data_IF_759715783599
#
_entry.id   IF_759715783599
#
_cell.length_a   1.000
_cell.length_b   1.000
_cell.length_c   1.000
_cell.angle_alpha   90.00
_cell.angle_beta   90.00
_cell.angle_gamma   90.00
#
_symmetry.space_group_name_H-M   'P 1'
#
loop_
_entity.id
_entity.type
_entity.pdbx_description
1 polymer ?
#
# COMPACT_ATOMS: atom_id res chain seq x y z
N UNK A 1 11.23 -7.57 7.85
CA UNK A 1 11.58 -8.36 7.05
C UNK A 1 10.04 -8.62 5.91
N UNK A 2 10.03 -9.56 4.44
CA UNK A 2 9.09 -9.14 3.76
C UNK A 2 9.29 -10.73 3.11
N UNK A 3 8.36 -11.38 2.63
CA UNK A 3 8.00 -12.13 1.46
C UNK A 3 6.96 -12.05 0.52
N UNK A 4 7.40 -12.43 -0.85
CA UNK A 4 6.35 -12.13 -1.68
C UNK A 4 5.69 -13.87 -2.42
N UNK A 5 4.32 -13.62 -2.26
CA UNK A 5 3.37 -14.17 -3.51
C UNK A 5 3.68 -13.90 -4.88
N UNK A 6 4.43 -14.72 -5.96
CA UNK A 6 4.54 -14.49 -7.07
C UNK A 6 3.28 -13.76 -8.15
N UNK A 7 3.95 -13.09 -9.03
CA UNK A 7 2.69 -13.31 -10.12
C UNK A 7 2.07 -14.76 -10.63
N UNK A 8 1.16 -15.34 -10.65
CA UNK A 8 1.02 -16.46 -11.30
C UNK A 8 0.47 -17.49 -10.77
N UNK A 9 0.70 -16.83 -8.98
CA UNK A 9 -0.10 -17.44 -7.77
C UNK A 9 -1.42 -18.22 -7.97
N UNK A 10 -1.87 -16.55 -7.68
CA UNK A 10 -3.25 -16.75 -7.96
C UNK A 10 -4.12 -17.47 -9.06
N UNK A 11 -3.63 -17.28 -10.10
CA UNK A 11 -3.99 -18.45 -11.20
C UNK A 11 -3.91 -19.94 -11.32
N UNK A 12 -2.77 -20.19 -10.55
CA UNK A 12 -2.12 -21.91 -10.35
C UNK A 12 -3.08 -22.22 -8.94
N UNK A 13 -3.18 -20.94 -7.98
CA UNK A 13 -3.68 -21.65 -6.86
C UNK A 13 -5.73 -22.15 -7.16
N UNK A 14 -6.23 -21.02 -8.49
CA UNK A 14 -7.39 -21.25 -8.61
C UNK A 14 -7.86 -22.43 -9.71
N UNK A 15 -6.65 -22.84 -10.32
CA UNK A 15 -6.57 -24.02 -11.42
C UNK A 15 -6.65 -25.33 -10.44
N UNK A 16 -6.19 -25.26 -9.11
CA UNK A 16 -6.17 -26.85 -8.54
C UNK A 16 -7.43 -27.33 -8.21
N UNK A 17 -7.68 -28.85 -8.36
CA UNK A 17 -8.62 -29.30 -8.09
C UNK A 17 -9.87 -28.86 -6.60
N UNK A 18 -9.35 -28.73 -5.92
CA UNK A 18 -9.66 -27.59 -4.61
C UNK A 18 -10.65 -26.67 -4.60
N UNK A 19 -10.48 -25.56 -6.06
CA UNK A 19 -10.79 -24.52 -6.34
C UNK A 19 -11.43 -24.96 -7.46
N UNK A 20 -11.76 -25.86 -8.15
CA UNK A 20 -12.38 -26.35 -9.77
C UNK A 20 -13.74 -25.45 -9.76
N UNK A 21 -15.21 -25.96 -8.71
CA UNK A 21 -16.05 -25.10 -8.93
C UNK A 21 -16.07 -23.53 -8.61
N UNK A 22 -15.03 -23.06 -8.17
CA UNK A 22 -15.00 -21.47 -8.24
C UNK A 22 -14.08 -21.04 -9.33
N UNK A 23 -13.15 -22.01 -9.74
CA UNK A 23 -12.50 -21.42 -11.21
C UNK A 23 -13.93 -21.60 -12.50
N UNK A 24 -14.40 -22.65 -12.01
CA UNK A 24 -15.68 -22.37 -13.33
C UNK A 24 -16.64 -21.01 -13.21
N UNK A 25 -16.98 -20.92 -11.83
CA UNK A 25 -17.57 -20.04 -11.64
C UNK A 25 -17.46 -18.54 -12.13
N UNK A 26 -16.04 -18.75 -11.86
CA UNK A 26 -15.28 -17.30 -12.46
C UNK A 26 -15.29 -17.23 -13.68
N UNK A 27 -14.63 -17.98 -14.61
CA UNK A 27 -14.83 -18.00 -16.22
C UNK A 27 -16.30 -17.69 -16.78
N UNK A 28 -17.19 -18.39 -16.09
CA UNK A 28 -18.58 -17.97 -16.42
C UNK A 28 -19.05 -17.02 -16.37
N UNK A 29 -18.84 -15.82 -15.28
CA UNK A 29 -18.54 -14.34 -14.41
C UNK A 29 -17.98 -13.61 -15.73
N UNK A 30 -16.69 -14.07 -15.92
CA UNK A 30 -15.79 -13.75 -16.80
C UNK A 30 -15.93 -13.22 -18.70
N UNK A 31 -16.98 -14.32 -19.19
CA UNK A 31 -17.68 -14.53 -20.10
C UNK A 31 -19.04 -13.25 -20.37
N UNK A 32 -19.51 -12.97 -19.06
CA UNK A 32 -20.55 -12.04 -18.62
C UNK A 32 -19.95 -10.33 -18.79
N UNK A 33 -18.72 -10.02 -18.03
CA UNK A 33 -17.90 -8.89 -17.56
C UNK A 33 -18.12 -8.99 -19.36
N UNK A 34 -17.00 -9.28 -19.57
CA UNK A 34 -16.16 -9.26 -21.56
C UNK A 34 -17.91 -8.85 -22.05
N UNK A 35 -19.11 -9.46 -22.39
CA UNK A 35 -19.58 -8.87 -22.76
C UNK A 35 -20.65 -7.80 -22.48
N UNK A 36 -19.91 -6.55 -21.14
CA UNK A 36 -20.66 -5.66 -21.21
C UNK A 36 -20.57 -5.71 -19.79
N UNK A 37 -21.42 -6.88 -18.84
CA UNK A 37 -21.98 -6.57 -17.48
C UNK A 37 -21.39 -6.49 -17.08
N UNK A 38 -21.05 -5.06 -16.20
CA UNK A 38 -19.74 -4.90 -15.44
C UNK A 38 -20.39 -4.95 -13.85
N UNK A 39 -21.80 -4.94 -13.56
CA UNK A 39 -22.22 -5.76 -12.57
C UNK A 39 -21.73 -7.03 -11.67
N UNK A 40 -21.33 -8.17 -12.87
CA UNK A 40 -20.74 -9.17 -12.63
C UNK A 40 -19.53 -9.66 -11.97
N UNK A 41 -18.75 -8.12 -11.51
CA UNK A 41 -17.37 -7.87 -10.88
C UNK A 41 -17.67 -7.95 -9.21
N UNK A 42 -18.41 -7.42 -8.55
CA UNK A 42 -18.64 -8.05 -7.67
C UNK A 42 -19.04 -9.44 -7.45
N UNK A 43 -19.84 -10.21 -8.01
CA UNK A 43 -20.08 -11.53 -8.07
C UNK A 43 -18.50 -12.37 -8.19
N UNK A 44 -17.63 -11.78 -9.00
CA UNK A 44 -16.47 -12.72 -9.27
C UNK A 44 -15.38 -12.44 -7.88
N UNK A 45 -15.43 -10.74 -7.34
CA UNK A 45 -14.89 -10.84 -6.16
C UNK A 45 -15.45 -11.54 -5.18
N UNK A 46 -16.79 -12.10 -4.57
CA UNK A 46 -17.24 -12.55 -3.89
C UNK A 46 -17.27 -14.59 -4.22
N UNK A 47 -16.77 -14.73 -5.29
CA UNK A 47 -16.63 -15.90 -5.87
C UNK A 47 -15.00 -16.25 -5.42
N UNK A 48 -14.29 -14.88 -5.61
CA UNK A 48 -12.54 -14.89 -5.07
C UNK A 48 -12.54 -15.28 -3.62
N UNK A 49 -13.76 -14.97 -2.97
CA UNK A 49 -13.05 -14.93 -0.92
C UNK A 49 -13.67 -16.20 -0.71
N UNK A 50 -14.19 -17.17 -1.59
CA UNK A 50 -15.04 -18.26 -1.60
C UNK A 50 -14.06 -19.42 -1.68
N UNK A 51 -12.59 -18.96 -2.12
CA UNK A 51 -11.50 -20.04 -2.46
C UNK A 51 -11.05 -20.68 -1.15
N UNK A 52 -10.98 -21.71 -1.57
CA UNK A 52 -9.91 -22.79 -0.25
C UNK A 52 -8.73 -22.86 -0.78
N UNK A 53 -7.69 -22.64 0.64
CA UNK A 53 -6.55 -22.68 0.66
C UNK A 53 -6.05 -23.97 0.18
N UNK A 54 -4.76 -24.16 -0.69
CA UNK A 54 -3.85 -25.44 -0.72
C UNK A 54 -3.25 -25.66 0.44
N UNK A 55 -2.82 -26.77 0.79
CA UNK A 55 -1.97 -26.70 2.04
C UNK A 55 -0.86 -27.20 1.38
N UNK A 56 -0.05 -26.65 -0.07
CA UNK A 56 0.89 -26.78 -0.36
C UNK A 56 1.36 -25.47 -0.22
N UNK A 57 0.61 -24.19 -0.80
CA UNK A 57 0.95 -22.69 -1.03
C UNK A 57 0.90 -22.39 0.85
N UNK A 58 0.34 -23.05 2.06
CA UNK A 58 0.02 -22.53 3.11
C UNK A 58 1.33 -23.03 4.00
N UNK A 59 1.86 -24.47 3.36
CA UNK A 59 3.71 -25.15 4.07
C UNK A 59 4.31 -24.46 3.06
N UNK A 60 4.37 -24.21 1.83
CA UNK A 60 5.74 -23.16 1.50
C UNK A 60 5.64 -21.90 1.78
N UNK A 61 4.75 -21.12 2.05
CA UNK A 61 4.55 -19.66 2.80
C UNK A 61 4.89 -19.56 4.35
N UNK A 62 4.28 -20.73 5.06
CA UNK A 62 5.07 -20.92 6.62
C UNK A 62 6.74 -20.85 6.09
N UNK A 63 7.24 -21.91 5.58
CA UNK A 63 8.53 -22.36 5.21
C UNK A 63 9.28 -20.49 5.14
N UNK A 64 8.74 -19.79 4.32
CA UNK A 64 9.46 -19.25 3.73
C UNK A 64 9.10 -17.94 4.84
N UNK A 65 8.19 -17.44 5.25
CA UNK A 65 8.28 -16.60 6.90
C UNK A 65 9.21 -16.72 7.79
N UNK A 66 9.29 -18.09 7.94
CA UNK A 66 9.66 -18.44 9.08
C UNK A 66 11.50 -18.53 8.72
N UNK A 67 11.75 -18.22 7.31
CA UNK A 67 13.05 -18.92 6.90
C UNK A 67 13.89 -16.89 7.12
N UNK A 68 12.46 -16.14 6.69
CA UNK A 68 12.92 -15.04 6.75
C UNK A 68 12.74 -14.51 7.79
N UNK A 69 12.41 -14.80 9.42
CA UNK A 69 12.25 -14.44 10.45
C UNK A 69 11.16 -12.89 10.72
N UNK A 70 10.48 -13.47 9.87
CA UNK A 70 8.75 -12.39 10.01
C UNK A 70 8.09 -13.79 10.81
N UNK A 71 7.52 -12.40 11.91
CA UNK A 71 5.82 -12.70 13.28
C UNK A 71 5.64 -13.79 11.97
N UNK A 72 5.47 -15.26 12.10
CA UNK A 72 4.58 -15.64 11.30
C UNK A 72 3.39 -15.11 12.10
N UNK A 73 1.94 -15.73 11.80
CA UNK A 73 0.72 -16.27 13.11
C UNK A 73 0.79 -17.71 13.05
N UNK A 74 2.44 -17.89 13.95
CA UNK A 74 2.19 -19.37 14.81
C UNK A 74 1.60 -19.28 16.22
N UNK A 75 0.92 -17.87 16.53
CA UNK A 75 0.73 -17.82 18.03
C UNK A 75 -0.13 -17.68 18.83
N UNK A 76 -1.36 -18.09 17.75
CA UNK A 76 -2.92 -18.22 18.08
C UNK A 76 -4.16 -19.06 16.69
N UNK A 77 -3.25 -20.20 16.20
CA UNK A 77 -3.84 -21.22 15.98
C UNK A 77 -4.12 -21.64 14.70
N UNK A 78 -5.31 -21.63 14.14
CA UNK A 78 -5.92 -21.90 12.82
C UNK A 78 -6.80 -20.30 12.33
N UNK A 79 -7.23 -19.71 13.53
CA UNK A 79 -7.68 -18.58 13.20
C UNK A 79 -7.12 -17.41 12.76
N UNK A 80 -5.45 -17.17 12.84
CA UNK A 80 -4.95 -16.37 12.34
C UNK A 80 -4.25 -16.68 11.32
N UNK A 81 -4.22 -17.97 10.51
CA UNK A 81 -4.21 -18.50 9.02
C UNK A 81 -5.26 -17.90 8.33
N UNK A 82 -6.63 -18.38 8.89
CA UNK A 82 -7.39 -17.46 8.20
C UNK A 82 -7.98 -16.36 7.65
N UNK A 83 -7.02 -15.83 8.65
CA UNK A 83 -7.46 -13.97 8.37
C UNK A 83 -6.25 -13.69 7.29
N UNK A 84 -5.37 -14.21 7.83
CA UNK A 84 -4.05 -13.95 6.19
C UNK A 84 -4.55 -14.43 5.17
N UNK A 85 -5.09 -15.48 4.71
CA UNK A 85 -6.04 -16.34 3.73
C UNK A 85 -6.71 -15.28 3.50
N UNK A 86 -7.70 -14.62 4.23
CA UNK A 86 -8.80 -13.58 3.95
C UNK A 86 -8.15 -12.41 3.29
N UNK A 87 -7.32 -12.05 3.70
CA UNK A 87 -5.98 -10.87 2.84
C UNK A 87 -5.40 -11.03 1.87
N UNK A 88 -4.90 -12.23 1.62
CA UNK A 88 -4.42 -12.83 0.25
C UNK A 88 -5.66 -12.52 -1.03
N UNK A 89 -6.86 -13.37 -0.44
CA UNK A 89 -8.05 -13.44 -1.17
C UNK A 89 -8.66 -11.78 -1.71
N UNK A 90 -8.81 -11.20 -0.84
CA UNK A 90 -8.76 -9.33 -0.55
C UNK A 90 -8.10 -8.64 -1.69
N UNK A 91 -6.39 -9.21 -1.84
CA UNK A 91 -5.40 -8.79 -2.62
C UNK A 91 -5.98 -8.96 -4.49
N UNK A 92 -6.31 -10.15 -4.08
CA UNK A 92 -6.55 -11.06 -5.43
C UNK A 92 -7.81 -10.58 -5.89
N UNK A 93 -9.04 -10.44 -5.06
CA UNK A 93 -10.21 -10.07 -5.35
C UNK A 93 -10.13 -8.24 -5.98
N UNK A 94 -9.57 -7.60 -5.48
CA UNK A 94 -9.19 -6.55 -5.68
C UNK A 94 -8.44 -5.68 -7.04
N UNK A 95 -8.23 -7.17 -8.35
CA UNK A 95 -8.29 -7.27 -9.55
C UNK A 95 -8.75 -6.78 -9.75
N UNK A 96 -10.70 -7.24 -9.75
CA UNK A 96 -11.51 -7.01 -10.06
C UNK A 96 -12.85 -5.69 -9.83
N UNK A 97 -11.88 -4.75 -8.71
CA UNK A 97 -13.18 -3.70 -8.31
C UNK A 97 -12.90 -2.93 -9.44
N UNK A 98 -14.21 -2.28 -9.74
CA UNK A 98 -14.50 -1.44 -10.91
C UNK A 98 -13.61 -0.32 -11.23
N UNK A 99 -12.98 0.20 -10.30
CA UNK A 99 -11.86 1.19 -10.71
C UNK A 99 -10.59 0.48 -11.80
N UNK A 100 -10.29 -0.70 -11.06
CA UNK A 100 -9.19 -1.13 -12.14
C UNK A 100 -9.95 -1.67 -13.28
N UNK A 101 -10.86 -2.41 -12.96
CA UNK A 101 -11.23 -3.03 -14.31
C UNK A 101 -11.60 -1.89 -15.47
N UNK A 102 -12.48 -0.62 -15.62
CA UNK A 102 -12.51 0.22 -16.00
C UNK A 102 -11.03 1.09 -16.33
N UNK A 103 -10.13 1.00 -15.50
CA UNK A 103 -8.85 1.92 -15.77
C UNK A 103 -8.18 0.65 -16.91
N UNK A 104 -8.19 -0.13 -16.68
CA UNK A 104 -7.44 -1.31 -17.85
C UNK A 104 -7.87 -1.27 -19.13
N UNK A 105 -9.46 -1.37 -19.03
CA UNK A 105 -10.11 -0.86 -20.23
C UNK A 105 -9.95 0.40 -20.59
N UNK A 106 -9.68 0.94 -20.64
CA UNK A 106 -9.53 2.52 -20.63
C UNK A 106 -7.98 2.81 -21.15
N UNK A 107 -7.38 2.09 -20.77
CA UNK A 107 -5.61 1.61 -21.51
C UNK A 107 -5.54 0.80 -22.53
N UNK A 108 -6.93 0.28 -23.01
CA UNK A 108 -6.68 -0.58 -23.95
C UNK A 108 -6.08 -2.25 -23.14
N UNK A 109 -5.49 -2.64 -22.25
CA UNK A 109 -5.13 -3.48 -21.26
C UNK A 109 -5.77 -4.31 -21.68
N UNK A 110 -5.28 -5.43 -21.77
CA UNK A 110 -6.48 -6.97 -21.70
C UNK A 110 -6.23 -7.57 -19.97
N UNK A 111 -7.50 -7.44 -19.68
CA UNK A 111 -7.70 -7.68 -18.53
C UNK A 111 -7.37 -8.99 -17.67
N UNK A 112 -7.60 -9.72 -18.76
CA UNK A 112 -6.87 -11.30 -18.74
C UNK A 112 -5.58 -11.48 -18.30
N UNK A 113 -4.44 -10.37 -19.06
CA UNK A 113 -3.38 -11.01 -18.83
C UNK A 113 -2.61 -10.20 -17.67
N UNK A 114 -2.96 -9.44 -17.12
CA UNK A 114 -3.03 -9.06 -15.55
C UNK A 114 -2.48 -9.95 -14.45
N UNK A 115 -1.85 -9.99 -13.82
CA UNK A 115 -1.24 -11.00 -12.81
C UNK A 115 -1.23 -10.30 -11.96
N UNK A 116 -1.61 -10.27 -10.18
CA UNK A 116 -1.56 -9.87 -9.19
C UNK A 116 -0.54 -10.76 -8.22
N UNK A 117 0.31 -10.15 -7.83
CA UNK A 117 1.45 -10.57 -6.87
C UNK A 117 1.13 -10.02 -5.79
N UNK A 118 1.45 -10.61 -4.47
CA UNK A 118 1.38 -10.07 -3.11
C UNK A 118 2.46 -10.02 -2.19
N UNK A 119 2.82 -8.92 -1.78
CA UNK A 119 3.86 -8.45 -0.69
C UNK A 119 3.49 -8.40 0.43
N UNK A 120 4.05 -9.35 1.84
CA UNK A 120 3.91 -9.47 2.54
C UNK A 120 4.91 -8.83 3.59
N UNK A 121 4.32 -8.03 4.10
CA UNK A 121 5.33 -6.94 5.05
C UNK A 121 5.08 -6.77 6.45
N UNK A 122 5.99 -6.70 7.51
CA UNK A 122 5.70 -6.03 8.61
C UNK A 122 5.24 -5.10 8.48
N UNK A 123 4.36 -4.33 9.23
CA UNK A 123 3.80 -2.72 9.24
C UNK A 123 4.61 -2.15 10.37
N UNK A 124 5.34 -1.16 9.92
CA UNK A 124 5.99 -0.28 11.28
C UNK A 124 5.09 0.71 11.82
N UNK A 125 4.39 -0.02 13.02
CA UNK A 125 3.49 1.17 13.80
C UNK A 125 4.45 2.31 14.23
N UNK A 126 4.30 3.39 12.86
CA UNK A 126 5.42 5.00 13.42
C UNK A 126 4.82 5.66 13.88
N UNK A 127 4.79 7.08 14.19
CA UNK A 127 4.87 7.88 15.51
C UNK A 127 3.77 8.82 14.45
N UNK A 128 4.50 8.85 13.57
CA UNK A 128 3.91 9.80 12.11
C UNK A 128 4.30 8.98 10.56
N UNK A 129 3.44 9.22 9.68
CA UNK A 129 3.26 8.62 8.10
C UNK A 129 3.71 9.51 7.39
N UNK A 130 4.47 9.69 6.22
CA UNK A 130 4.68 10.52 5.36
C UNK A 130 4.52 9.73 3.91
N UNK A 131 4.20 11.06 3.13
CA UNK A 131 4.81 10.93 1.55
C UNK A 131 5.25 11.78 1.15
N UNK A 132 6.33 11.86 -0.14
CA UNK A 132 7.76 12.37 -0.52
C UNK A 132 7.32 13.08 -2.08
N UNK A 133 7.01 13.47 -2.61
CA UNK A 133 7.13 13.70 -4.06
C UNK A 133 8.37 15.24 -4.17
N UNK A 134 9.88 14.01 -4.77
CA UNK A 134 11.10 14.78 -4.71
C UNK A 134 11.01 16.28 -6.44
N UNK A 135 9.91 15.81 -7.17
CA UNK A 135 9.75 16.72 -7.87
C UNK A 135 8.25 17.50 -7.08
N UNK A 136 8.56 18.50 -7.24
CA UNK A 136 7.20 19.01 -6.64
C UNK A 136 5.97 19.42 -7.22
N UNK A 137 5.36 18.44 -7.17
CA UNK A 137 3.71 18.84 -7.65
C UNK A 137 2.85 19.74 -7.84
N UNK A 138 2.85 20.53 -7.54
CA UNK A 138 2.37 21.83 -7.25
C UNK A 138 2.98 23.11 -8.04
N UNK A 139 4.22 23.27 -8.01
CA UNK A 139 5.05 24.12 -8.81
C UNK A 139 5.28 23.54 -10.05
N UNK A 140 6.16 22.04 -9.97
CA UNK A 140 6.31 21.18 -11.05
C UNK A 140 8.02 21.35 -11.09
N UNK A 141 8.67 21.87 -9.85
CA UNK A 141 10.19 22.83 -9.75
C UNK A 141 10.95 21.42 -9.29
N UNK A 142 11.71 21.34 -9.81
CA UNK A 142 12.98 19.75 -9.66
C UNK A 142 13.96 20.08 -8.91
N UNK A 143 13.96 21.35 -8.54
CA UNK A 143 14.94 21.55 -7.57
C UNK A 143 14.12 21.70 -5.85
N UNK A 144 12.65 21.07 -5.96
CA UNK A 144 12.23 21.23 -4.65
C UNK A 144 11.52 19.61 -4.22
N UNK A 145 11.88 19.47 -2.87
CA UNK A 145 11.24 18.29 -2.44
C UNK A 145 9.83 18.71 -2.15
N UNK A 146 8.66 18.34 -2.09
CA UNK A 146 7.10 18.19 -1.18
C UNK A 146 6.75 17.06 -0.69
N UNK A 147 6.24 17.63 0.52
CA UNK A 147 6.22 15.92 1.41
C UNK A 147 5.16 16.54 2.14
N UNK A 148 4.65 15.82 2.34
CA UNK A 148 2.73 15.51 3.74
C UNK A 148 3.24 14.42 4.59
N UNK A 149 2.99 15.00 5.88
CA UNK A 149 2.78 14.10 6.80
C UNK A 149 1.60 14.29 7.59
N UNK A 150 1.77 13.26 8.65
CA UNK A 150 0.23 13.00 9.47
C UNK A 150 0.71 11.82 10.40
N UNK A 151 -0.14 12.01 11.59
CA UNK A 151 0.10 10.98 12.89
C UNK A 151 -0.45 9.71 12.44
N UNK A 152 0.37 8.82 12.93
CA UNK A 152 -0.40 7.22 12.81
C UNK A 152 -0.28 6.56 11.53
N UNK A 153 -0.86 6.20 11.35
CA UNK A 153 -0.60 5.40 10.02
C UNK A 153 -0.66 6.15 8.57
N UNK A 154 0.06 5.48 7.23
CA UNK A 154 -0.66 6.06 5.97
C UNK A 154 -1.54 6.43 5.56
N UNK A 155 -2.48 5.41 5.48
CA UNK A 155 -3.86 5.09 5.31
C UNK A 155 -4.96 6.50 5.59
N UNK A 156 -4.00 7.42 7.20
CA UNK A 156 -4.77 8.65 7.14
C UNK A 156 -4.45 9.92 6.71
N UNK A 157 -3.34 9.32 5.63
CA UNK A 157 -2.85 10.25 4.75
C UNK A 157 -3.81 10.00 3.48
N UNK A 158 -4.33 8.79 3.05
CA UNK A 158 -4.67 8.70 2.00
C UNK A 158 -5.89 8.22 2.11
N UNK A 159 -6.88 8.31 2.96
CA UNK A 159 -8.22 8.46 3.41
C UNK A 159 -8.95 9.60 3.58
N UNK A 160 -10.37 9.59 3.04
CA UNK A 160 -10.79 11.08 2.59
C UNK A 160 -11.41 11.43 4.19
N UNK A 161 -10.42 11.72 5.29
CA UNK A 161 -10.66 12.21 6.95
C UNK A 161 -10.62 13.65 6.52
N UNK A 162 -11.74 14.34 7.64
CA UNK A 162 -11.27 16.12 7.42
C UNK A 162 -10.36 16.25 7.88
N UNK A 163 -10.17 17.74 7.36
CA UNK A 163 -8.54 18.26 7.88
C UNK A 163 -7.66 17.99 6.88
N UNK A 164 -6.20 18.64 7.31
CA UNK A 164 -5.32 18.78 6.60
C UNK A 164 -4.04 18.35 6.94
N UNK A 165 -3.03 17.44 6.39
CA UNK A 165 -2.16 17.00 6.52
C UNK A 165 -1.22 18.39 6.67
N UNK A 166 0.28 18.09 7.74
CA UNK A 166 1.25 18.84 7.65
C UNK A 166 1.98 18.74 6.56
N UNK A 167 2.33 19.71 5.46
CA UNK A 167 2.77 19.86 4.19
C UNK A 167 4.08 20.74 4.57
N UNK A 168 5.09 20.53 3.44
CA UNK A 168 6.41 21.55 3.56
C UNK A 168 7.39 21.17 2.60
N UNK A 169 7.68 21.87 1.91
CA UNK A 169 8.55 22.04 0.99
C UNK A 169 9.99 22.13 1.69
N UNK A 170 10.79 21.11 1.17
CA UNK A 170 12.73 21.81 0.93
C UNK A 170 13.41 21.17 -0.29
N UNK A 171 13.88 23.03 -0.39
CA UNK A 171 15.44 22.66 -1.29
C UNK A 171 16.09 21.98 -1.44
N UNK A 172 16.71 21.10 -2.33
CA UNK A 172 17.72 20.19 -2.70
C UNK A 172 19.16 20.58 -1.95
N UNK A 173 19.34 21.57 -2.16
CA UNK A 173 20.50 22.36 -1.69
C UNK A 173 20.30 22.80 -0.32
N UNK A 174 19.19 22.51 0.23
CA UNK A 174 19.49 22.92 1.50
C UNK A 174 18.16 22.52 2.25
N UNK A 175 18.66 20.97 2.40
CA UNK A 175 17.43 20.36 3.31
C UNK A 175 17.22 20.98 4.42
N UNK A 176 18.19 21.53 5.26
CA UNK A 176 18.34 21.80 6.45
C UNK A 176 17.57 22.79 7.22
N UNK A 177 16.56 23.39 6.26
CA UNK A 177 15.59 24.32 6.08
C UNK A 177 14.31 24.57 5.39
N UNK A 178 13.46 23.33 5.75
CA UNK A 178 12.49 22.90 5.64
C UNK A 178 11.27 24.10 5.65
N UNK A 179 10.38 24.31 5.15
CA UNK A 179 9.39 25.23 5.08
C UNK A 179 8.35 24.84 4.74
N UNK A 180 7.46 24.87 6.69
CA UNK A 180 6.21 24.61 6.41
C UNK A 180 5.09 25.07 5.83
N UNK A 181 4.38 24.65 4.69
CA UNK A 181 3.11 25.39 4.16
C UNK A 181 2.15 25.03 4.70
N UNK A 182 1.54 24.25 5.54
CA UNK A 182 1.21 23.97 6.26
C UNK A 182 0.82 23.04 7.00
N UNK A 183 -0.25 23.99 7.80
CA UNK A 183 0.07 22.70 9.74
C UNK A 183 -0.94 21.60 9.51
N UNK A 184 -0.76 20.82 10.04
CA UNK A 184 -1.76 19.07 10.44
C UNK A 184 -3.37 19.82 10.53
N UNK A 185 -4.54 19.18 11.07
CA UNK A 185 -5.52 19.99 11.49
C UNK A 185 -6.21 18.68 11.42
N UNK A 186 -5.94 17.24 10.90
CA UNK A 186 -7.12 16.13 10.57
C UNK A 186 -7.52 15.74 12.35
N UNK A 187 -8.61 15.29 11.93
CA UNK A 187 -9.43 14.96 13.45
C UNK A 187 -9.19 13.67 13.91
N UNK A 188 -8.97 12.80 13.14
CA UNK A 188 -9.00 11.49 12.97
C UNK A 188 -7.66 10.87 12.23
N UNK A 189 -7.13 9.87 13.38
CA UNK A 189 -5.46 9.01 12.64
C UNK A 189 -5.73 7.50 13.15
N UNK A 190 -5.53 7.44 12.11
CA UNK A 190 -5.51 5.42 11.87
C UNK A 190 -4.21 4.85 13.10
N UNK A 191 -4.56 3.89 13.86
CA UNK A 191 -3.56 3.48 13.95
C UNK A 191 -3.52 1.88 14.44
N UNK A 192 -2.12 0.79 14.43
CA UNK A 192 -2.90 -0.53 14.54
C UNK A 192 -1.35 -0.93 15.80
N UNK A 193 -2.15 -2.19 16.29
CA UNK A 193 -0.72 -2.97 17.07
C UNK A 193 -0.07 -3.71 15.70
N UNK A 194 1.15 -4.21 16.09
CA UNK A 194 2.09 -4.93 15.79
C UNK A 194 1.56 -5.60 14.76
N UNK A 195 1.11 -5.97 13.46
CA UNK A 195 0.40 -6.55 12.42
C UNK A 195 1.27 -6.66 11.10
N UNK A 196 0.38 -6.98 10.43
CA UNK A 196 1.34 -7.31 8.32
C UNK A 196 0.23 -6.86 8.06
N UNK A 197 0.84 -6.69 6.46
CA UNK A 197 0.31 -5.70 5.59
C UNK A 197 0.68 -6.80 4.42
N UNK A 198 -0.59 -7.07 3.79
CA UNK A 198 -0.49 -7.86 2.26
C UNK A 198 -1.00 -6.64 1.05
N UNK A 199 0.46 -6.24 0.86
CA UNK A 199 0.37 -5.34 -0.29
C UNK A 199 -0.37 -5.75 -1.44
N UNK A 200 -0.67 -5.22 -2.72
CA UNK A 200 -0.95 -5.72 -3.95
C UNK A 200 0.29 -5.17 -4.70
N UNK A 201 0.28 -6.06 -6.20
CA UNK A 201 1.63 -5.21 -6.98
C UNK A 201 1.31 -5.98 -8.03
N UNK A 202 0.73 -5.34 -9.18
CA UNK A 202 0.32 -5.86 -10.23
C UNK A 202 1.29 -5.74 -12.34
N UNK A 203 1.52 -6.69 -12.24
CA UNK A 203 2.78 -6.18 -13.76
C UNK A 203 2.00 -5.47 -14.63
N UNK A 204 1.15 -4.68 -14.30
CA UNK A 204 0.74 -3.65 -15.06
C UNK A 204 0.76 -2.45 -14.62
N UNK A 205 1.11 -2.52 -12.99
CA UNK A 205 1.14 -0.86 -12.53
C UNK A 205 1.64 -0.19 -13.16
N UNK A 206 3.07 -0.29 -13.74
CA UNK A 206 4.16 0.83 -13.50
C UNK A 206 3.91 0.73 -15.44
N UNK A 207 3.25 0.75 -16.30
CA UNK A 207 3.54 0.57 -17.90
C UNK A 207 3.23 1.93 -18.34
N UNK A 208 3.70 2.50 -19.07
CA UNK A 208 3.70 3.57 -19.63
C UNK A 208 1.82 3.80 -20.39
N UNK A 209 1.50 5.16 -19.51
CA UNK A 209 0.32 5.47 -20.15
C UNK A 209 -1.17 4.54 -19.18
N UNK A 210 -0.73 4.13 -18.15
CA UNK A 210 -1.59 3.15 -17.29
C UNK A 210 -1.03 3.48 -16.01
N UNK A 211 -1.73 4.41 -15.14
CA UNK A 211 -0.98 4.53 -13.63
C UNK A 211 -1.97 3.58 -12.84
N UNK A 212 -1.52 2.51 -12.48
CA UNK A 212 -2.07 1.60 -11.68
C UNK A 212 -2.29 2.13 -10.17
N UNK A 213 -1.76 2.99 -9.79
CA UNK A 213 -1.64 3.57 -8.64
C UNK A 213 -3.14 3.84 -7.76
N UNK A 214 -3.26 2.83 -6.83
CA UNK A 214 -4.17 3.19 -5.83
C UNK A 214 -5.25 2.61 -6.22
N UNK A 215 -5.34 1.41 -7.37
CA UNK A 215 -6.67 0.76 -7.95
C UNK A 215 -6.62 -0.46 -7.49
N UNK A 216 -5.81 -1.02 -7.00
CA UNK A 216 -5.69 -2.36 -6.09
C UNK A 216 -5.97 -2.02 -4.38
N UNK A 217 -6.31 -2.53 -3.79
CA UNK A 217 -6.22 -2.75 -2.45
C UNK A 217 -5.25 -3.48 -1.66
N UNK A 218 -4.60 -2.93 -0.81
CA UNK A 218 -3.43 -3.49 0.45
C UNK A 218 -4.40 -3.83 1.39
N UNK A 219 -4.04 -4.83 2.54
CA UNK A 219 -5.05 -5.28 3.74
C UNK A 219 -3.75 -5.90 4.25
N UNK A 220 -4.46 -5.03 5.66
CA UNK A 220 -3.89 -5.25 6.99
C UNK A 220 -4.62 -6.83 7.39
N UNK A 221 -4.05 -7.56 8.44
CA UNK A 221 -4.09 -8.39 8.38
C UNK A 221 -5.32 -8.11 9.88
N UNK A 222 -4.66 -7.14 10.76
CA UNK A 222 -5.88 -6.98 12.04
C UNK A 222 -6.04 -5.16 11.71
N UNK A 223 -7.16 -5.54 12.39
CA UNK A 223 -8.22 -3.76 11.77
C UNK A 223 -7.05 -2.88 12.59
N UNK A 224 -7.77 -2.10 12.19
CA UNK A 224 -6.95 -0.40 12.37
C UNK A 224 -8.29 0.14 13.58
N UNK A 225 -7.43 0.46 14.58
CA UNK A 225 -8.01 1.12 15.58
C UNK A 225 -7.74 3.03 15.51
N UNK A 226 -9.39 3.95 14.80
CA UNK A 226 -9.16 4.86 14.47
C UNK A 226 -9.12 6.04 16.09
N UNK A 227 -8.63 7.06 16.32
CA UNK A 227 -8.72 7.47 17.24
C UNK A 227 -8.36 9.20 17.26
N UNK A 228 -9.16 10.20 17.75
CA UNK A 228 -9.12 11.76 17.58
C UNK A 228 -8.11 11.83 17.98
N UNK A 229 -7.14 13.14 17.34
CA UNK A 229 -6.05 13.39 17.23
C UNK A 229 -6.29 14.50 18.01
N UNK A 230 -5.23 14.47 19.11
CA UNK A 230 -5.08 15.74 19.74
C UNK A 230 -3.41 16.32 19.59
N UNK A 231 -3.33 17.49 18.84
CA UNK A 231 -2.13 18.47 18.31
C UNK A 231 -1.41 19.16 19.49
N UNK A 232 -2.38 19.48 20.47
CA UNK A 232 -1.66 20.62 21.90
C UNK A 232 -0.47 20.03 22.40
N UNK A 233 -0.18 18.53 22.02
CA UNK A 233 1.22 18.60 22.85
C UNK A 233 1.95 17.50 21.74
N UNK A 234 1.76 17.27 20.48
CA UNK A 234 2.11 17.06 19.62
C UNK A 234 3.94 17.59 19.28
N UNK A 235 5.23 16.88 19.57
CA UNK A 235 6.27 17.48 19.32
C UNK A 235 6.48 18.34 17.87
N UNK A 236 5.53 17.41 16.65
CA UNK A 236 5.88 18.23 15.46
C UNK A 236 4.75 19.48 15.30
N UNK A 237 4.54 19.83 16.32
CA UNK A 237 3.08 21.35 16.40
C UNK A 237 4.41 22.22 17.30
N UNK A 238 4.60 21.49 18.77
CA UNK A 238 5.17 22.68 19.62
C UNK A 238 6.55 22.59 19.35
N UNK A 239 7.34 21.64 18.85
CA UNK A 239 8.57 21.47 19.56
C UNK A 239 9.41 22.33 18.05
N UNK A 240 9.91 23.07 17.73
CA UNK A 240 10.32 23.46 16.59
C UNK A 240 11.70 23.04 16.05
N UNK A 241 12.36 22.52 16.92
CA UNK A 241 14.20 22.05 16.76
C UNK A 241 13.81 20.41 16.35
N UNK A 242 12.46 19.56 16.72
CA UNK A 242 12.34 18.27 16.52
C UNK A 242 11.50 18.46 15.20
N UNK A 243 10.67 19.57 15.05
CA UNK A 243 10.50 19.37 13.62
C UNK A 243 10.99 19.54 12.62
N UNK A 244 11.69 20.64 12.69
CA UNK A 244 13.17 20.49 11.91
C UNK A 244 14.00 19.27 11.19
N UNK A 245 14.11 19.07 12.64
CA UNK A 245 14.86 17.72 12.66
C UNK A 245 14.20 16.70 11.58
N UNK A 246 12.92 16.23 11.97
CA UNK A 246 12.37 15.41 11.08
C UNK A 246 11.95 15.60 9.63
N UNK A 247 11.64 16.77 9.49
CA UNK A 247 11.48 17.24 7.98
C UNK A 247 12.47 17.28 7.40
N UNK A 248 13.91 17.37 7.91
CA UNK A 248 14.65 17.26 7.33
C UNK A 248 14.93 16.11 6.93
N UNK A 249 15.11 15.23 7.92
CA UNK A 249 15.75 13.21 7.42
C UNK A 249 14.69 13.29 6.64
N UNK A 250 13.41 13.14 6.45
CA UNK A 250 11.96 13.00 5.36
C UNK A 250 12.56 13.67 3.83
N UNK A 251 12.63 15.04 3.80
CA UNK A 251 13.47 15.40 2.99
C UNK A 251 14.79 14.64 2.06
N UNK A 252 15.73 14.36 2.97
CA UNK A 252 17.23 13.85 3.13
C UNK A 252 17.06 12.33 2.11
N UNK A 253 15.84 11.61 2.97
CA UNK A 253 15.80 10.45 2.04
C UNK A 253 15.21 10.00 0.76
N UNK A 254 14.35 10.84 0.49
CA UNK A 254 14.04 11.73 -0.68
C UNK A 254 15.01 12.14 -1.37
N UNK A 255 15.95 12.83 -0.94
CA UNK A 255 16.83 13.27 -2.41
C UNK A 255 17.92 11.71 -2.60
N UNK A 256 18.23 11.39 -1.40
CA UNK A 256 19.24 9.93 -1.29
C UNK A 256 18.60 9.05 -2.69
N UNK A 257 16.78 9.13 -2.65
CA UNK A 257 15.88 7.79 -3.00
C UNK A 257 16.39 8.35 -5.01
N UNK A 258 16.32 9.81 -5.32
CA UNK A 258 16.01 10.28 -6.19
C UNK A 258 16.97 10.01 -6.81
N UNK A 259 18.19 10.29 -5.91
CA UNK A 259 19.57 9.96 -6.64
C UNK A 259 19.95 8.62 -6.98
N UNK A 260 19.83 7.49 -5.88
CA UNK A 260 19.87 6.32 -6.37
C UNK A 260 19.20 5.81 -8.02
N UNK A 261 18.19 6.54 -7.78
CA UNK A 261 17.06 5.46 -9.33
C UNK A 261 17.08 6.56 -10.58
N UNK A 262 17.94 8.12 -10.17
CA UNK A 262 18.09 8.87 -11.81
C UNK A 262 17.24 9.64 -12.02
N UNK A 263 16.04 9.48 -11.08
CA UNK A 263 14.42 10.06 -11.42
C UNK A 263 13.69 10.73 -10.55
N UNK A 264 13.14 11.75 -10.78
CA UNK A 264 12.00 11.77 -9.63
C UNK A 264 10.68 10.33 -9.02
N UNK A 265 11.02 10.90 -7.82
CA UNK A 265 10.16 9.85 -6.91
C UNK A 265 9.31 10.25 -6.16
N UNK A 266 8.14 9.45 -5.98
CA UNK A 266 6.67 9.52 -5.15
C UNK A 266 6.87 8.01 -3.84
N UNK A 267 7.15 8.90 -2.84
CA UNK A 267 8.04 7.95 -1.75
C UNK A 267 6.92 8.10 -0.54
N UNK A 268 6.37 6.45 -0.18
CA UNK A 268 5.88 6.71 1.00
C UNK A 268 6.84 5.97 2.44
N UNK A 269 6.77 6.39 3.50
CA UNK A 269 7.72 6.06 4.59
C UNK A 269 6.78 6.35 5.61
N UNK A 270 7.50 6.00 7.37
CA UNK A 270 7.23 6.16 8.61
C UNK A 270 8.19 6.84 9.60
N UNK A 271 7.73 7.09 9.90
CA UNK A 271 8.67 7.98 11.00
C UNK A 271 8.09 7.63 12.59
N UNK A 272 9.08 6.46 12.94
CA UNK A 272 9.37 5.96 14.52
C UNK A 272 10.05 6.61 15.46
N UNK A 273 10.24 6.87 16.64
CA UNK A 273 11.42 7.41 17.47
C UNK A 273 12.12 8.12 16.69
N UNK A 274 11.77 8.87 16.03
CA UNK A 274 12.60 9.76 14.93
C UNK A 274 13.52 9.08 14.21
N UNK A 275 13.47 8.37 13.87
CA UNK A 275 14.34 7.50 12.74
C UNK A 275 12.86 7.30 11.42
N UNK A 276 13.39 7.20 9.98
CA UNK A 276 12.79 7.12 8.65
C UNK A 276 12.83 5.69 8.46
N UNK A 277 11.65 5.15 8.08
CA UNK A 277 11.71 4.10 7.48
C UNK A 277 10.89 4.30 6.06
N UNK A 278 11.33 3.73 5.17
CA UNK A 278 10.80 3.84 3.57
C UNK A 278 10.01 2.18 3.62
N UNK A 279 8.67 2.92 3.35
CA UNK A 279 8.22 1.42 2.56
C UNK A 279 7.15 0.66 1.43
N UNK A 280 7.41 2.65 0.74
CA UNK A 280 7.27 1.97 -0.69
C UNK A 280 8.29 3.28 -1.85
N UNK A 281 8.96 3.44 -3.18
CA UNK A 281 9.39 4.05 -3.73
C UNK A 281 9.14 4.07 -5.26
N UNK A 282 8.36 5.21 -5.71
CA UNK A 282 8.31 4.89 -7.40
C UNK A 282 8.54 5.71 -8.06
N UNK A 283 8.64 5.67 -9.33
CA UNK A 283 9.39 6.85 -10.60
C UNK A 283 7.59 7.90 -10.50
N UNK A 284 7.88 8.90 -10.11
CA UNK A 284 6.87 9.64 -10.23
C UNK A 284 6.51 10.24 -11.21
N UNK A 285 4.79 10.01 -11.78
CA UNK A 285 4.29 10.13 -13.40
C UNK A 285 4.36 11.64 -12.80
#
# INVERSE_FOLDING_TARGET
MSVAIPFGAFETVLSLDVNKDISTKIMFLRKLVNGGNVSKLQEIKGAILQMSVPVSLTTELTSKMKSARMPWPDKGGDDQWNRAWQAIKKVWASKWNERAYISCKKAKLNHEDLRMAVLIQEVICGDYAFVIHTKNPLSGDTSEIYAEIVKGLGETLVGAYPGRAMSFIAKKNNLKSPIVTCYASKKIGLYCKPTIIFRSDSNGEDLGGYAGAGLYDSVLMDEEESMVLDYSNDPMMVNKAFQTSILSKVAEAGKIIETLYGCPQDIEGVVKDGMIYVVQARPQV
#
